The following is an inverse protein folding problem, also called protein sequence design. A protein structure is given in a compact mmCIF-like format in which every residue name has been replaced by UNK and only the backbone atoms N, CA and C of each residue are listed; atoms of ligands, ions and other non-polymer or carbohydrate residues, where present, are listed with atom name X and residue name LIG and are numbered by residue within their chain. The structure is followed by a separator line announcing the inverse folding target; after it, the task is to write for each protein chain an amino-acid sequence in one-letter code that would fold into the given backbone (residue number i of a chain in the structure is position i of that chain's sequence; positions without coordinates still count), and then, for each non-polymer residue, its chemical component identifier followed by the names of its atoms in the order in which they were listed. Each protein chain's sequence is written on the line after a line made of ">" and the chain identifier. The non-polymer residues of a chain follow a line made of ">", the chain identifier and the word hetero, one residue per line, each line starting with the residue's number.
data_IF_630104724332
#
_entry.id   IF_630104724332
#
_cell.length_a   1.000
_cell.length_b   1.000
_cell.length_c   1.000
_cell.angle_alpha   90.00
_cell.angle_beta   90.00
_cell.angle_gamma   90.00
#
_symmetry.space_group_name_H-M   'P 1'
#
loop_
_entity.id
_entity.type
_entity.pdbx_description
1 polymer ?
#
# COMPACT_ATOMS: atom_id res chain seq x y z
N UNK A 1 8.71 -20.51 -17.99
CA UNK A 1 9.83 -19.61 -17.61
C UNK A 1 10.77 -20.64 -16.18
N UNK A 2 11.63 -21.10 -17.13
CA UNK A 2 12.54 -21.71 -15.75
C UNK A 2 13.39 -20.49 -15.46
N UNK A 3 13.54 -20.53 -14.37
CA UNK A 3 14.30 -19.22 -13.24
C UNK A 3 15.50 -20.46 -12.87
N UNK A 4 16.81 -19.38 -13.29
CA UNK A 4 17.86 -20.28 -12.94
C UNK A 4 18.33 -19.90 -11.80
N UNK A 5 17.25 -19.94 -10.33
CA UNK A 5 17.78 -19.96 -9.46
C UNK A 5 17.45 -21.41 -8.56
N UNK A 6 18.65 -21.57 -7.70
CA UNK A 6 18.69 -22.89 -7.14
C UNK A 6 17.80 -22.87 -6.21
N UNK A 7 17.38 -23.95 -5.44
CA UNK A 7 16.33 -24.33 -4.96
C UNK A 7 16.83 -23.64 -3.30
N UNK A 8 18.12 -24.10 -2.96
CA UNK A 8 18.62 -23.86 -1.69
C UNK A 8 18.48 -22.09 -1.94
N UNK A 9 18.69 -21.33 -2.03
CA UNK A 9 18.81 -20.01 -2.48
C UNK A 9 17.26 -19.46 -2.21
N UNK A 10 16.56 -20.21 -3.11
CA UNK A 10 14.98 -20.24 -2.48
C UNK A 10 14.35 -20.24 -1.59
N UNK A 11 14.92 -21.62 -0.72
CA UNK A 11 14.98 -22.22 0.49
C UNK A 11 15.16 -20.93 1.97
N UNK A 12 16.74 -20.66 1.70
CA UNK A 12 17.03 -19.39 1.98
C UNK A 12 16.25 -18.11 2.55
N UNK A 13 15.88 -17.41 1.34
CA UNK A 13 14.85 -16.34 1.18
C UNK A 13 13.55 -16.52 1.56
N UNK A 14 13.18 -17.73 1.74
CA UNK A 14 11.77 -18.07 2.27
C UNK A 14 11.93 -18.45 3.67
N UNK A 15 13.15 -18.58 4.76
CA UNK A 15 13.49 -18.83 5.50
C UNK A 15 13.63 -17.38 5.88
N UNK A 16 14.52 -16.49 5.30
CA UNK A 16 14.41 -14.93 5.70
C UNK A 16 13.11 -14.13 5.53
N UNK A 17 12.23 -14.38 4.93
CA UNK A 17 10.65 -14.02 4.67
C UNK A 17 9.83 -14.23 6.08
N UNK A 18 10.21 -15.79 6.43
CA UNK A 18 8.99 -16.28 8.03
C UNK A 18 10.44 -15.62 8.87
N UNK A 19 11.48 -15.29 9.29
CA UNK A 19 12.56 -14.61 9.66
C UNK A 19 11.83 -13.22 10.11
N UNK A 20 11.83 -12.56 9.02
CA UNK A 20 11.40 -11.09 8.80
C UNK A 20 9.60 -10.69 9.80
N UNK A 21 9.00 -12.03 9.35
CA UNK A 21 7.29 -12.03 9.64
C UNK A 21 7.26 -12.13 11.18
N UNK A 22 7.94 -13.17 11.92
CA UNK A 22 8.32 -13.16 13.17
C UNK A 22 8.90 -12.34 13.75
N UNK A 23 10.27 -11.70 13.27
CA UNK A 23 10.48 -10.22 13.88
C UNK A 23 9.76 -9.01 13.73
N UNK A 24 8.42 -8.96 13.21
CA UNK A 24 7.89 -7.46 12.64
C UNK A 24 7.64 -7.32 13.88
N UNK A 25 6.58 -8.09 14.92
CA UNK A 25 6.00 -7.59 16.01
C UNK A 25 7.29 -7.03 17.00
N UNK A 26 8.23 -7.42 17.16
CA UNK A 26 9.40 -6.64 17.51
C UNK A 26 9.78 -5.90 17.44
N UNK A 27 10.06 -5.73 16.43
CA UNK A 27 10.68 -4.39 15.62
C UNK A 27 9.95 -3.51 15.83
N UNK A 28 8.35 -3.52 15.85
CA UNK A 28 7.14 -2.48 15.81
C UNK A 28 7.15 -1.98 17.71
N UNK A 29 7.73 -2.23 18.45
CA UNK A 29 8.07 -2.28 19.66
C UNK A 29 8.74 -1.11 20.21
N UNK A 30 8.10 -0.47 21.12
CA UNK A 30 8.37 1.45 21.13
C UNK A 30 9.71 0.88 22.02
N UNK A 31 10.12 0.14 22.62
CA UNK A 31 11.77 0.03 22.98
C UNK A 31 12.52 0.29 21.41
N UNK A 32 11.92 0.23 20.48
CA UNK A 32 12.74 0.39 19.35
C UNK A 32 13.13 1.33 18.50
N UNK A 33 14.38 2.32 18.31
CA UNK A 33 14.29 3.40 17.90
C UNK A 33 13.38 3.90 16.83
N UNK A 34 12.81 5.36 16.77
CA UNK A 34 11.95 5.54 16.00
C UNK A 34 11.62 5.19 14.20
N UNK A 35 12.95 5.21 13.70
CA UNK A 35 12.73 4.93 11.98
C UNK A 35 12.51 3.54 12.40
N UNK A 36 13.10 2.97 13.66
CA UNK A 36 12.93 1.16 13.18
C UNK A 36 11.51 0.55 13.42
N UNK A 37 11.01 1.75 14.08
CA UNK A 37 9.53 0.97 14.03
C UNK A 37 8.14 1.36 12.87
N UNK A 38 8.48 2.86 12.01
CA UNK A 38 8.36 3.27 10.90
C UNK A 38 8.47 2.41 9.89
N UNK A 39 9.79 1.44 9.81
CA UNK A 39 10.52 0.94 8.78
C UNK A 39 9.28 -0.56 8.83
N UNK A 40 9.06 -1.01 10.25
CA UNK A 40 8.42 -2.14 10.43
C UNK A 40 7.03 -1.95 9.88
N UNK A 41 6.44 -0.65 10.14
CA UNK A 41 4.98 0.06 9.67
C UNK A 41 5.25 -1.06 7.67
N UNK A 42 6.08 -0.01 6.90
CA UNK A 42 5.66 -0.31 5.67
C UNK A 42 6.66 -1.71 5.69
N UNK A 43 7.13 -2.54 6.22
CA UNK A 43 8.06 -3.84 5.99
C UNK A 43 6.12 -5.17 6.06
N UNK A 44 5.34 -4.37 7.09
CA UNK A 44 4.39 -5.36 7.48
C UNK A 44 3.50 -5.23 6.58
N UNK A 45 3.14 -3.76 5.91
CA UNK A 45 2.39 -3.31 4.91
C UNK A 45 2.97 -4.34 3.76
N UNK A 46 4.05 -4.34 3.49
CA UNK A 46 4.66 -4.87 1.73
C UNK A 46 4.66 -6.62 2.13
N UNK A 47 4.36 -6.87 2.92
CA UNK A 47 4.57 -8.31 3.55
C UNK A 47 2.66 -8.89 3.43
N UNK A 48 1.61 -7.86 3.61
CA UNK A 48 0.30 -8.59 3.98
C UNK A 48 -0.16 -7.37 2.08
N UNK A 49 0.36 -7.13 1.29
CA UNK A 49 -0.01 -6.57 0.28
C UNK A 49 -0.27 -7.02 -0.39
N UNK A 50 -1.37 -7.84 -0.80
CA UNK A 50 -1.75 -9.06 -1.64
C UNK A 50 -3.18 -8.58 -3.16
N UNK A 51 -3.02 -8.56 -4.00
CA UNK A 51 -4.10 -8.02 -5.08
C UNK A 51 -3.67 -6.59 -5.58
N UNK A 52 -3.14 -6.13 -5.42
CA UNK A 52 -2.37 -4.16 -5.93
C UNK A 52 -2.39 -3.72 -4.67
N UNK A 53 -1.96 -2.33 -5.47
CA UNK A 53 -1.20 -1.21 -5.11
C UNK A 53 -2.61 -0.38 -4.30
N UNK A 54 -3.70 -0.98 -4.75
CA UNK A 54 -4.84 0.21 -3.46
C UNK A 54 -5.24 -0.77 -2.19
N UNK A 55 -4.60 -1.72 -2.28
CA UNK A 55 -4.42 -2.29 -0.39
C UNK A 55 -3.78 -1.42 0.09
N UNK A 56 -2.15 -1.05 -0.35
CA UNK A 56 -1.83 -0.31 0.39
C UNK A 56 -2.17 0.49 1.28
N UNK A 57 -2.57 1.78 0.66
CA UNK A 57 -3.48 2.79 1.39
C UNK A 57 -4.36 2.17 2.94
N UNK A 58 -5.11 1.37 2.54
CA UNK A 58 -5.55 0.99 3.96
C UNK A 58 -4.62 0.55 5.29
N UNK A 59 -3.63 -0.49 4.57
CA UNK A 59 -2.57 -0.95 5.44
C UNK A 59 -1.32 0.15 5.97
N UNK A 60 -1.40 1.03 5.11
CA UNK A 60 -0.15 2.55 5.63
C UNK A 60 -0.77 3.14 6.39
N UNK A 61 -2.54 3.39 6.31
CA UNK A 61 -3.31 4.30 7.05
C UNK A 61 -2.99 4.07 8.53
N UNK A 62 -3.73 2.25 8.62
CA UNK A 62 -3.22 2.03 10.01
C UNK A 62 -2.10 1.71 10.72
N UNK A 63 -1.04 1.66 9.92
CA UNK A 63 0.37 1.61 10.42
C UNK A 63 1.09 2.69 10.66
N UNK A 64 0.38 4.09 10.27
CA UNK A 64 1.23 5.28 10.29
C UNK A 64 0.33 6.38 10.93
N UNK A 65 -1.26 6.53 10.64
CA UNK A 65 -1.93 7.31 11.01
C UNK A 65 -2.41 7.34 12.11
N UNK A 66 -2.64 6.13 13.19
CA UNK A 66 -2.68 6.02 14.82
C UNK A 66 -1.89 6.65 15.80
N UNK A 67 -0.41 6.15 14.66
CA UNK A 67 0.93 6.59 15.63
C UNK A 67 1.27 7.83 15.39
N UNK A 68 0.56 8.72 14.93
CA UNK A 68 0.67 9.93 14.88
C UNK A 68 1.95 10.65 14.25
N UNK A 69 2.65 9.83 13.18
CA UNK A 69 3.48 10.13 12.56
C UNK A 69 3.33 10.74 11.48
N UNK A 70 2.14 11.02 10.66
CA UNK A 70 1.42 11.58 9.81
C UNK A 70 -0.40 11.76 10.18
N UNK A 71 -0.38 12.97 9.83
CA UNK A 71 -1.95 13.18 9.74
C UNK A 71 -2.53 12.94 8.78
N UNK A 72 -4.11 12.41 9.11
CA UNK A 72 -4.37 11.85 8.02
C UNK A 72 -5.07 12.64 6.64
N UNK A 73 -5.36 14.04 6.99
CA UNK A 73 -5.04 14.85 5.77
C UNK A 73 -4.21 14.97 4.84
N UNK A 74 -2.61 14.74 5.37
CA UNK A 74 -1.73 14.97 4.39
C UNK A 74 -1.65 13.34 4.14
N UNK A 75 -1.71 12.57 4.91
CA UNK A 75 -2.20 11.16 4.17
C UNK A 75 -2.82 10.89 2.71
N UNK A 76 -4.15 11.43 3.25
CA UNK A 76 -5.16 11.52 2.00
C UNK A 76 -4.21 12.62 0.54
N UNK A 77 -4.16 13.71 1.32
CA UNK A 77 -3.14 14.44 0.12
C UNK A 77 -2.13 14.28 -0.91
N UNK A 78 -1.58 12.98 -0.18
CA UNK A 78 -0.28 12.59 -0.60
C UNK A 78 -0.91 10.60 -1.32
N UNK A 79 -2.14 10.22 -0.93
CA UNK A 79 -2.80 9.50 -1.95
C UNK A 79 -3.05 10.16 -2.83
N UNK A 80 -3.58 10.70 -3.24
CA UNK A 80 -4.51 11.50 -4.25
C UNK A 80 -3.62 11.97 -5.23
N UNK A 81 -2.17 13.16 -4.29
CA UNK A 81 -1.33 13.28 -5.18
C UNK A 81 -0.50 11.66 -6.14
N UNK A 82 -0.23 10.54 -5.62
CA UNK A 82 0.28 9.76 -6.12
C UNK A 82 -0.81 9.46 -7.11
N UNK A 83 -2.04 9.37 -7.30
CA UNK A 83 -3.26 8.80 -8.15
C UNK A 83 -2.47 9.83 -9.82
N UNK A 84 -2.12 11.31 -9.35
CA UNK A 84 -1.97 11.90 -10.38
C UNK A 84 -0.64 11.84 -11.06
N UNK A 85 0.50 11.07 -10.38
CA UNK A 85 1.27 10.61 -11.09
C UNK A 85 1.14 9.45 -11.82
N UNK A 86 1.46 9.15 -13.40
CA UNK A 86 1.35 8.20 -13.74
C UNK A 86 2.47 7.10 -13.67
N UNK A 87 2.27 5.97 -12.76
CA UNK A 87 3.34 5.15 -12.40
C UNK A 87 2.44 4.18 -11.17
N UNK A 88 3.67 3.48 -11.05
CA UNK A 88 2.99 2.48 -9.65
C UNK A 88 2.82 3.41 -8.67
N UNK A 89 0.85 2.49 -8.09
CA UNK A 89 0.73 3.60 -6.69
C UNK A 89 1.29 3.35 -5.28
N UNK A 90 3.18 2.47 -5.26
CA UNK A 90 3.58 2.15 -4.55
C UNK A 90 4.72 3.38 -4.62
N UNK A 91 4.63 4.42 -5.64
CA UNK A 91 5.27 5.89 -5.33
C UNK A 91 4.91 6.63 -3.65
N UNK A 92 3.23 6.68 -3.42
CA UNK A 92 3.07 6.74 -2.36
C UNK A 92 3.54 6.23 -1.04
N UNK A 93 5.01 5.32 -0.86
CA UNK A 93 5.38 4.81 -0.09
C UNK A 93 6.50 6.02 0.00
N UNK A 94 7.13 6.11 -1.26
CA UNK A 94 8.18 6.96 -1.10
C UNK A 94 7.66 8.49 -0.65
N UNK A 95 6.14 9.01 -0.94
CA UNK A 95 6.17 10.85 -0.26
C UNK A 95 5.56 9.94 0.91
N UNK A 96 5.38 9.08 1.62
CA UNK A 96 5.07 8.85 3.06
C UNK A 96 6.40 8.85 3.70
N UNK A 97 7.25 8.18 3.57
CA UNK A 97 8.81 7.93 3.60
C UNK A 97 9.56 9.64 3.82
N UNK A 98 9.01 10.18 2.62
CA UNK A 98 9.46 11.77 2.57
C UNK A 98 8.99 12.54 3.59
N UNK A 99 7.95 12.56 4.46
CA UNK A 99 7.55 13.25 5.39
C UNK A 99 7.08 12.93 6.55
N UNK A 100 7.54 11.74 6.88
CA UNK A 100 7.49 11.00 8.26
C UNK A 100 8.34 12.25 9.47
N UNK A 101 7.70 12.96 10.17
CA UNK A 101 8.20 13.50 11.05
C UNK A 101 7.44 12.92 12.35
N UNK A 102 8.53 13.17 13.46
CA UNK A 102 10.41 13.02 13.64
C UNK A 102 10.62 11.43 12.74
N UNK A 103 11.90 11.06 12.58
CA UNK A 103 11.96 9.99 12.03
C UNK A 103 12.39 9.92 10.76
N UNK A 104 11.52 9.00 9.92
CA UNK A 104 11.98 9.04 8.46
C UNK A 104 11.77 10.50 7.51
N UNK A 105 12.85 10.83 6.91
CA UNK A 105 12.45 11.96 6.10
C UNK A 105 13.12 12.62 5.01
N UNK A 106 12.53 13.28 4.34
CA UNK A 106 13.96 13.54 3.10
C UNK A 106 14.08 12.39 1.91
N UNK A 107 14.72 12.45 0.92
CA UNK A 107 15.37 11.39 -0.06
C UNK A 107 16.09 10.37 0.55
N UNK A 108 16.39 10.10 1.48
CA UNK A 108 16.78 8.97 2.38
C UNK A 108 15.51 8.18 2.99
N UNK A 109 14.64 8.98 3.91
CA UNK A 109 13.38 7.98 3.88
C UNK A 109 12.65 7.87 3.40
N UNK A 110 12.27 8.81 1.61
CA UNK A 110 11.74 7.78 0.61
C UNK A 110 12.24 6.87 0.08
N UNK A 111 13.65 6.68 0.22
CA UNK A 111 14.14 5.03 -0.65
C UNK A 111 13.81 3.96 0.48
N UNK A 112 14.08 4.28 1.71
CA UNK A 112 14.01 3.48 2.82
C UNK A 112 12.92 3.00 2.89
N UNK A 113 11.82 3.67 2.91
CA UNK A 113 10.47 2.97 2.58
C UNK A 113 9.98 2.78 1.69
N UNK A 114 10.40 2.39 0.59
CA UNK A 114 10.35 1.91 -0.80
C UNK A 114 10.54 0.50 -0.33
N UNK A 115 12.06 0.94 -0.54
CA UNK A 115 13.00 -0.68 0.37
C UNK A 115 12.02 -1.33 1.01
N UNK A 116 11.51 -0.93 2.10
CA UNK A 116 10.80 -1.73 3.12
C UNK A 116 9.49 -2.55 3.08
N UNK A 117 8.84 -1.77 1.84
CA UNK A 117 7.92 -1.91 1.48
C UNK A 117 8.25 -3.21 0.20
N UNK A 118 8.92 -3.01 -0.42
CA UNK A 118 9.56 -4.20 -1.41
C UNK A 118 9.80 -5.14 -1.02
N UNK A 119 10.56 -4.95 0.04
CA UNK A 119 11.68 -5.94 0.38
C UNK A 119 11.04 -7.35 0.88
N UNK A 120 9.58 -7.35 1.29
CA UNK A 120 9.64 -8.52 1.75
C UNK A 120 8.87 -9.29 0.49
N UNK A 121 8.23 -8.55 -0.49
CA UNK A 121 7.66 -8.87 -1.94
C UNK A 121 8.56 -9.55 -2.23
N UNK A 122 9.90 -9.32 -2.80
CA UNK A 122 11.41 -9.81 -3.12
C UNK A 122 11.42 -10.98 -2.55
N UNK A 123 11.98 -10.93 -1.10
CA UNK A 123 11.92 -12.56 -0.65
C UNK A 123 10.85 -13.69 -1.17
N UNK A 124 9.98 -13.35 -1.02
CA UNK A 124 8.76 -14.11 -1.43
C UNK A 124 8.75 -14.83 -2.51
N UNK A 125 8.25 -13.92 -3.78
CA UNK A 125 8.88 -13.73 -4.58
C UNK A 125 10.03 -15.17 -5.07
N UNK A 126 10.79 -14.40 -4.98
CA UNK A 126 12.13 -15.22 -5.13
C UNK A 126 12.27 -16.54 -4.72
N UNK A 127 11.52 -16.77 -3.70
CA UNK A 127 11.89 -17.82 -2.68
C UNK A 127 10.51 -18.83 -3.42
N UNK A 128 9.31 -18.60 -3.50
CA UNK A 128 8.27 -19.35 -4.01
C UNK A 128 8.71 -19.30 -6.11
N UNK A 129 8.98 -18.53 -6.71
CA UNK A 129 9.54 -18.36 -8.27
C UNK A 129 9.96 -19.92 -8.77
N UNK A 130 10.88 -21.02 -7.75
CA UNK A 130 11.63 -22.15 -8.34
C UNK A 130 10.55 -23.18 -8.20
N UNK A 131 9.39 -23.21 -6.99
CA UNK A 131 8.86 -23.95 -6.68
C UNK A 131 7.02 -23.48 -7.38
N UNK A 132 6.93 -23.10 -8.02
CA UNK A 132 5.77 -22.00 -8.41
C UNK A 132 5.14 -23.38 -9.36
N UNK A 133 5.42 -23.70 -10.40
CA UNK A 133 4.80 -24.84 -11.12
C UNK A 133 4.24 -26.16 -10.33
N UNK A 134 4.92 -26.60 -9.37
CA UNK A 134 4.46 -27.60 -8.35
C UNK A 134 3.29 -27.30 -7.61
N UNK A 135 3.77 -25.59 -6.64
CA UNK A 135 2.57 -24.95 -6.50
C UNK A 135 1.13 -25.13 -6.85
N UNK A 136 1.58 -24.56 -8.04
CA UNK A 136 0.38 -23.82 -9.14
C UNK A 136 -1.03 -25.13 -9.11
N UNK A 137 -0.10 -26.46 -9.14
CA UNK A 137 -1.09 -27.84 -9.25
C UNK A 137 -1.85 -28.06 -8.20
N UNK A 138 -1.44 -27.60 -7.03
CA UNK A 138 -1.95 -27.91 -5.62
C UNK A 138 -3.16 -27.48 -4.94
N UNK A 139 -4.94 -28.18 -5.14
CA UNK A 139 -5.51 -27.43 -5.02
C UNK A 139 -6.08 -26.62 -3.84
N UNK A 140 -5.14 -27.35 -2.84
CA UNK A 140 -5.25 -26.57 -1.19
C UNK A 140 -4.73 -24.86 -2.04
N UNK A 141 -3.36 -24.91 -2.76
CA UNK A 141 -2.73 -23.48 -2.85
C UNK A 141 -3.50 -22.38 -3.61
N UNK A 142 -4.42 -23.03 -4.69
CA UNK A 142 -5.83 -22.18 -5.27
C UNK A 142 -6.78 -21.68 -4.35
N UNK A 143 -7.28 -22.57 -3.93
CA UNK A 143 -8.07 -22.32 -2.39
C UNK A 143 -7.58 -20.91 -1.46
N UNK A 144 -6.55 -21.02 -1.24
CA UNK A 144 -6.04 -20.29 -0.45
C UNK A 144 -5.62 -18.92 -0.86
N UNK A 145 -5.20 -18.93 -2.35
CA UNK A 145 -5.22 -17.59 -3.06
C UNK A 145 -6.27 -17.28 -3.57
N UNK A 146 -7.44 -17.96 -3.66
CA UNK A 146 -8.99 -16.90 -4.01
C UNK A 146 -9.30 -16.92 -2.52
N UNK A 147 -9.55 -17.16 -1.14
CA UNK A 147 -9.67 -16.93 0.25
C UNK A 147 -8.72 -15.36 0.01
N UNK A 148 -7.25 -15.39 -0.36
CA UNK A 148 -6.56 -14.10 0.05
C UNK A 148 -7.30 -12.90 -1.02
N UNK A 149 -7.27 -13.29 -2.10
CA UNK A 149 -8.03 -12.30 -3.02
C UNK A 149 -9.56 -11.38 -2.31
N UNK A 150 -10.38 -12.70 -2.18
CA UNK A 150 -11.64 -12.37 -1.74
C UNK A 150 -11.35 -11.56 -0.46
N UNK A 151 -10.39 -11.91 0.72
CA UNK A 151 -10.16 -10.75 1.81
C UNK A 151 -9.31 -9.60 1.13
N UNK A 152 -8.99 -9.40 0.32
CA UNK A 152 -8.79 -8.21 0.01
C UNK A 152 -9.84 -7.27 -0.70
N UNK A 153 -10.87 -7.92 -0.91
CA UNK A 153 -12.26 -7.06 -1.51
C UNK A 153 -12.78 -6.45 -0.63
N UNK A 154 -12.93 -7.09 0.76
CA UNK A 154 -13.23 -6.32 2.17
C UNK A 154 -12.40 -5.90 2.43
N UNK A 155 -11.39 -5.95 2.74
CA UNK A 155 -10.59 -4.85 3.32
C UNK A 155 -10.47 -3.42 1.81
N UNK A 156 -11.29 -3.60 0.86
CA UNK A 156 -11.15 -2.14 0.18
C UNK A 156 -12.52 -1.60 0.20
N UNK A 157 -13.18 -2.44 0.51
CA UNK A 157 -14.74 -1.93 1.12
C UNK A 157 -14.72 -1.12 2.08
N UNK A 158 -13.92 -1.19 3.18
CA UNK A 158 -13.76 -1.20 4.31
C UNK A 158 -12.83 0.04 4.21
N UNK A 159 -12.43 0.51 3.51
CA UNK A 159 -11.45 1.51 3.47
C UNK A 159 -12.12 2.56 2.45
N UNK A 160 -12.88 2.30 1.28
CA UNK A 160 -13.75 3.09 0.85
C UNK A 160 -14.81 3.61 2.11
N UNK A 161 -14.82 3.09 2.75
CA UNK A 161 -16.30 3.51 4.20
C UNK A 161 -15.01 4.09 4.87
N UNK A 162 -13.96 3.93 5.30
CA UNK A 162 -13.11 4.29 6.21
C UNK A 162 -12.06 4.42 6.06
N UNK A 163 -11.07 5.09 5.42
CA UNK A 163 -11.37 7.03 6.04
C UNK A 163 -12.12 7.46 4.89
N UNK A 164 -11.87 6.93 3.33
CA UNK A 164 -12.45 7.83 2.39
C UNK A 164 -13.57 8.55 2.41
N UNK A 165 -14.76 7.87 2.32
CA UNK A 165 -16.37 8.03 2.46
C UNK A 165 -16.57 9.35 3.88
N UNK A 166 -15.65 8.99 4.82
CA UNK A 166 -16.17 9.70 6.34
C UNK A 166 -15.29 11.19 6.04
N UNK A 167 -14.60 10.93 5.81
CA UNK A 167 -13.14 12.36 5.79
C UNK A 167 -13.75 12.88 4.08
N UNK A 168 -13.70 12.33 2.82
CA UNK A 168 -14.01 12.83 1.85
C UNK A 168 -15.11 13.32 1.17
N UNK A 169 -16.63 12.94 2.19
CA UNK A 169 -18.01 13.36 1.97
C UNK A 169 -18.37 14.12 3.32
N UNK A 170 -18.30 15.52 3.11
CA UNK A 170 -18.81 16.08 4.43
C UNK A 170 -20.27 16.46 3.66
N UNK A 171 -20.69 17.27 2.81
CA UNK A 171 -22.03 17.56 2.57
C UNK A 171 -22.36 17.09 0.96
N UNK A 172 -23.27 17.49 0.31
CA UNK A 172 -23.39 17.52 -0.83
C UNK A 172 -22.49 17.90 -2.05
N UNK A 173 -22.14 19.03 -2.17
CA UNK A 173 -20.97 19.26 -2.65
C UNK A 173 -20.30 18.49 -3.15
N UNK A 174 -19.29 17.43 -1.96
CA UNK A 174 -18.48 16.84 -2.02
C UNK A 174 -19.24 16.00 -2.55
N UNK A 175 -20.04 15.22 -2.44
CA UNK A 175 -20.67 13.93 -3.22
C UNK A 175 -21.37 14.02 -4.48
N UNK A 176 -21.71 15.00 -4.94
CA UNK A 176 -21.77 15.54 -6.29
C UNK A 176 -20.22 15.64 -7.27
N UNK A 177 -19.19 15.91 -6.49
CA UNK A 177 -18.09 15.74 -7.43
C UNK A 177 -17.63 14.45 -7.46
N UNK A 178 -17.41 13.48 -6.21
CA UNK A 178 -17.43 11.72 -6.35
C UNK A 178 -18.56 11.34 -7.31
N UNK A 179 -19.32 11.75 -7.63
CA UNK A 179 -20.25 11.43 -8.54
C UNK A 179 -20.07 12.16 -9.98
N UNK A 180 -19.52 12.83 -10.32
CA UNK A 180 -19.24 13.61 -11.28
C UNK A 180 -17.73 12.77 -11.73
N UNK A 181 -16.59 12.28 -10.30
CA UNK A 181 -15.37 11.48 -11.09
C UNK A 181 -15.70 9.94 -11.22
N UNK A 182 -16.81 9.62 -10.68
CA UNK A 182 -17.27 8.11 -10.50
C UNK A 182 -17.68 8.17 -12.43
N UNK A 183 -18.52 8.64 -12.83
CA UNK A 183 -18.74 8.86 -13.84
C UNK A 183 -17.82 9.47 -14.94
N UNK A 184 -17.05 9.83 -14.93
CA UNK A 184 -15.90 10.18 -15.29
C UNK A 184 -15.02 8.84 -15.56
N UNK A 185 -14.64 8.50 -14.61
CA UNK A 185 -13.80 6.66 -14.51
C UNK A 185 -14.40 6.08 -15.45
N UNK A 186 -15.61 5.54 -14.50
CA UNK A 186 -16.04 4.30 -15.01
C UNK A 186 -17.34 4.19 -16.36
N UNK A 187 -17.59 5.57 -17.37
CA UNK A 187 -18.34 5.89 -18.69
C UNK A 187 -17.48 6.23 -19.03
N UNK A 188 -16.71 7.14 -19.08
CA UNK A 188 -15.85 7.63 -19.46
C UNK A 188 -14.60 7.61 -19.80
N UNK A 189 -13.93 6.35 -18.67
CA UNK A 189 -13.18 5.37 -18.94
C UNK A 189 -11.50 7.05 -19.50
N UNK A 190 -11.73 7.52 -18.20
CA UNK A 190 -10.89 9.10 -18.12
C UNK A 190 -9.69 8.79 -17.54
N UNK A 191 -8.60 8.52 -17.55
CA UNK A 191 -7.42 8.32 -17.09
C UNK A 191 -7.46 8.91 -15.38
N UNK A 192 -6.92 8.39 -14.34
CA UNK A 192 -6.81 9.05 -12.90
C UNK A 192 -6.30 10.01 -12.72
N UNK A 193 -5.32 10.47 -13.23
CA UNK A 193 -4.47 11.33 -13.20
C UNK A 193 -5.06 12.67 -13.74
N UNK A 194 -6.16 12.94 -14.52
CA UNK A 194 -7.12 13.77 -15.15
C UNK A 194 -8.04 13.85 -14.34
N UNK A 195 -8.40 13.20 -14.22
CA UNK A 195 -10.12 13.04 -12.57
C UNK A 195 -9.17 13.85 -11.78
N UNK A 196 -7.89 13.35 -11.04
CA UNK A 196 -7.72 13.59 -9.74
C UNK A 196 -7.27 15.19 -9.73
N UNK A 197 -7.42 16.27 -11.54
CA UNK A 197 -6.94 17.21 -11.31
C UNK A 197 -7.69 18.10 -11.68
N UNK A 198 -8.86 17.82 -12.33
CA UNK A 198 -10.34 17.96 -12.44
C UNK A 198 -10.62 18.30 -10.92
N UNK A 199 -10.98 17.53 -9.90
CA UNK A 199 -11.43 17.08 -8.44
C UNK A 199 -10.52 18.15 -8.03
N UNK A 200 -9.55 18.52 -7.83
CA UNK A 200 -8.39 19.36 -7.15
C UNK A 200 -8.74 20.46 -7.81
N UNK A 201 -9.22 21.21 -9.02
CA UNK A 201 -9.26 22.48 -9.61
C UNK A 201 -10.51 22.52 -8.80
N UNK A 202 -11.74 21.72 -9.38
CA UNK A 202 -13.16 22.11 -8.53
C UNK A 202 -13.20 22.61 -7.18
N UNK A 203 -12.44 21.67 -6.55
CA UNK A 203 -12.66 21.42 -5.11
C UNK A 203 -11.94 22.66 -4.37
N UNK A 204 -10.56 23.25 -5.09
CA UNK A 204 -9.88 24.46 -4.69
C UNK A 204 -10.93 25.61 -4.94
N UNK A 205 -11.93 25.61 -6.00
CA UNK A 205 -12.73 26.94 -6.08
C UNK A 205 -14.32 27.21 -5.68
N UNK A 206 -14.14 25.66 -5.02
CA UNK A 206 -15.66 25.58 -4.66
C UNK A 206 -16.20 25.26 -3.11
N UNK A 207 -14.38 24.62 -2.74
CA UNK A 207 -14.51 24.16 -1.30
C UNK A 207 -13.70 24.39 -0.69
N UNK A 208 -12.91 25.50 -0.97
CA UNK A 208 -11.96 26.24 -0.40
C UNK A 208 -13.18 27.51 0.27
#
# INVERSE_FOLDING_TARGET
>A
LVVPLRRSVAVCLLGCAVLLLVALPWLSSEARPLVVQQLSGFLRTGALVFGGGHVVLPLLEQALVPNGWIDLQQFLAGYGAAQAVPGPMFSFAAFLGFDLQPGLQGIAGSALALIALFFPSFLLVGGLLPFWGDLGRLAPMRRALLGVNASVVGILLAALFQPVWQTGIRGGAEFSLALVAFVLLVSWRQPAWRVVLFCAGVGGLTLA
#
